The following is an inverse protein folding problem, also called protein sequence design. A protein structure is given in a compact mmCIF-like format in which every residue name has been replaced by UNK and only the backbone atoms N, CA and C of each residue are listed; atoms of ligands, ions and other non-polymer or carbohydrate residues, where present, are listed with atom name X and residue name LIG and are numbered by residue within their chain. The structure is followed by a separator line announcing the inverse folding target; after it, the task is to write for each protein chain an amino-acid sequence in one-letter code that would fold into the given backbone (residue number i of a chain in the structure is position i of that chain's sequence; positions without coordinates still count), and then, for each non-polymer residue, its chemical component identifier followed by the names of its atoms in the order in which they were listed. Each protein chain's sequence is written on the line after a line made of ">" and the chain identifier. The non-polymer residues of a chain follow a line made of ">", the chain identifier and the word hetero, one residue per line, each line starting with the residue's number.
data_IF_678736013031
#
_entry.id   IF_678736013031
#
_cell.length_a   1.000
_cell.length_b   1.000
_cell.length_c   1.000
_cell.angle_alpha   90.00
_cell.angle_beta   90.00
_cell.angle_gamma   90.00
#
_symmetry.space_group_name_H-M   'P 1'
#
loop_
_entity.id
_entity.type
_entity.pdbx_description
1 polymer ?
#
# COMPACT_ATOMS: atom_id res chain seq x y z
N UNK A 1 -20.90 28.98 19.73
CA UNK A 1 -21.91 27.65 19.59
C UNK A 1 -22.90 27.92 20.13
N UNK A 2 -24.23 27.68 19.14
CA UNK A 2 -25.10 27.71 18.58
C UNK A 2 -25.50 26.38 19.61
N UNK A 3 -26.95 27.07 20.40
CA UNK A 3 -27.42 25.44 21.24
C UNK A 3 -29.18 26.17 20.66
N UNK A 4 -29.64 25.01 19.78
CA UNK A 4 -30.80 24.78 19.90
C UNK A 4 -31.68 23.58 20.53
N UNK A 5 -33.04 24.37 21.00
CA UNK A 5 -33.81 24.11 22.68
C UNK A 5 -34.98 23.39 22.16
N UNK A 6 -35.22 23.07 20.96
CA UNK A 6 -36.35 22.39 20.55
C UNK A 6 -36.85 21.04 21.11
N UNK A 7 -35.79 20.46 21.79
CA UNK A 7 -36.14 19.36 22.11
C UNK A 7 -34.68 18.71 23.01
N UNK A 8 -34.55 19.82 23.91
CA UNK A 8 -33.02 19.59 24.90
C UNK A 8 -32.11 20.68 23.87
N UNK A 9 -30.92 20.82 25.10
CA UNK A 9 -30.01 21.14 23.95
C UNK A 9 -29.03 20.43 23.31
N UNK A 10 -28.97 21.07 22.01
CA UNK A 10 -28.16 20.51 21.06
C UNK A 10 -27.38 21.14 20.59
N UNK A 11 -25.93 21.03 20.51
CA UNK A 11 -24.78 21.41 19.79
C UNK A 11 -25.37 21.72 17.83
N UNK A 12 -25.28 22.80 17.66
CA UNK A 12 -26.11 22.94 16.24
C UNK A 12 -24.56 22.62 15.16
N UNK A 13 -24.45 21.57 14.95
CA UNK A 13 -22.66 21.20 14.57
C UNK A 13 -22.41 21.85 12.90
N UNK A 14 -21.69 22.42 13.23
CA UNK A 14 -20.64 22.76 11.74
C UNK A 14 -18.68 22.28 12.00
N UNK A 15 -18.32 22.60 10.42
CA UNK A 15 -17.10 22.08 10.84
C UNK A 15 -16.00 23.59 11.59
N UNK A 16 -16.43 24.44 11.45
CA UNK A 16 -15.83 25.78 12.47
C UNK A 16 -15.83 25.69 13.68
N UNK A 17 -16.26 24.61 14.57
CA UNK A 17 -16.58 24.00 15.57
C UNK A 17 -15.58 23.53 16.27
N UNK A 18 -14.71 22.69 15.13
CA UNK A 18 -13.23 22.34 15.43
C UNK A 18 -12.10 23.19 14.38
N UNK A 19 -12.79 23.81 13.49
CA UNK A 19 -11.64 24.50 12.61
C UNK A 19 -12.64 25.69 12.53
N UNK A 20 -11.91 26.57 13.36
CA UNK A 20 -12.69 27.95 13.10
C UNK A 20 -12.60 29.16 11.98
N UNK A 21 -11.42 28.73 11.49
CA UNK A 21 -10.86 29.27 9.64
C UNK A 21 -11.28 28.29 8.59
N UNK A 22 -12.23 27.35 8.71
CA UNK A 22 -12.68 25.87 7.69
C UNK A 22 -13.82 27.08 7.16
N UNK A 23 -13.66 26.87 5.59
CA UNK A 23 -14.81 27.29 4.99
C UNK A 23 -15.74 26.13 4.68
N UNK A 24 -16.95 26.47 3.93
CA UNK A 24 -17.81 25.49 4.08
C UNK A 24 -17.27 24.59 2.65
N UNK A 25 -16.27 25.17 1.58
CA UNK A 25 -15.98 24.42 0.27
C UNK A 25 -14.26 24.21 0.21
N UNK A 26 -14.34 24.01 1.73
CA UNK A 26 -12.89 23.29 2.47
C UNK A 26 -13.00 21.77 2.36
N UNK A 27 -12.15 21.53 2.10
CA UNK A 27 -11.46 19.90 3.12
C UNK A 27 -10.13 20.01 3.50
N UNK A 28 -10.64 18.97 4.82
CA UNK A 28 -9.50 18.70 5.61
C UNK A 28 -9.22 16.96 4.92
N UNK A 29 -7.84 17.48 4.75
CA UNK A 29 -6.90 16.14 4.11
C UNK A 29 -5.99 15.57 5.51
N UNK A 30 -6.13 14.51 5.85
CA UNK A 30 -5.54 13.76 6.70
C UNK A 30 -3.60 13.39 6.34
N UNK A 31 -2.99 13.79 6.30
CA UNK A 31 -1.67 12.99 6.20
C UNK A 31 -0.73 12.15 6.78
N UNK A 32 -0.78 10.64 6.82
CA UNK A 32 -0.11 10.64 7.90
C UNK A 32 1.65 10.01 7.03
N UNK A 33 2.35 10.25 8.11
CA UNK A 33 4.15 10.06 7.51
C UNK A 33 4.44 8.87 8.36
N UNK A 34 4.84 7.94 7.39
CA UNK A 34 5.11 6.33 8.32
C UNK A 34 6.71 6.82 8.68
N UNK A 35 7.26 6.05 10.24
CA UNK A 35 8.43 6.24 10.42
C UNK A 35 9.18 5.27 9.47
N UNK A 36 10.53 5.23 9.18
CA UNK A 36 11.23 4.27 8.47
C UNK A 36 11.35 3.49 9.22
N UNK A 37 11.58 1.92 9.45
CA UNK A 37 11.72 1.00 10.58
C UNK A 37 13.36 1.18 10.36
N UNK A 38 13.91 0.84 11.73
CA UNK A 38 15.46 0.55 11.79
C UNK A 38 16.43 -0.77 11.01
N UNK A 39 17.27 -0.14 11.13
CA UNK A 39 18.04 -1.43 10.28
C UNK A 39 18.55 -2.58 11.31
N UNK A 40 18.87 -3.53 10.98
CA UNK A 40 19.43 -5.05 11.79
C UNK A 40 21.02 -4.54 11.20
N UNK A 41 21.80 -4.65 12.01
CA UNK A 41 23.05 -5.03 11.69
C UNK A 41 23.62 -6.15 12.61
N UNK A 42 25.03 -6.75 11.53
CA UNK A 42 25.63 -7.22 12.15
C UNK A 42 26.81 -7.08 13.43
N UNK A 43 27.81 -7.78 14.03
CA UNK A 43 28.67 -7.21 14.80
C UNK A 43 29.92 -6.21 14.22
N UNK A 44 30.10 -6.69 12.69
CA UNK A 44 30.50 -5.38 12.44
C UNK A 44 30.07 -4.41 11.51
N UNK A 45 28.52 -4.34 11.69
CA UNK A 45 27.49 -3.17 11.39
C UNK A 45 27.58 -3.12 9.94
N UNK A 46 27.38 -4.42 9.05
CA UNK A 46 27.26 -5.07 8.06
C UNK A 46 25.33 -4.94 8.07
N UNK A 47 24.64 -4.82 7.09
CA UNK A 47 22.89 -4.56 7.50
C UNK A 47 22.66 -6.23 6.62
N UNK A 48 22.16 -6.48 7.51
CA UNK A 48 21.50 -8.26 7.82
C UNK A 48 19.96 -8.02 7.62
N UNK A 49 19.21 -6.79 7.88
CA UNK A 49 17.83 -6.28 7.18
C UNK A 49 17.81 -4.85 7.54
N UNK A 50 17.12 -4.09 6.57
CA UNK A 50 16.92 -2.64 6.25
C UNK A 50 15.60 -2.42 5.18
N UNK A 51 16.13 -1.16 4.54
CA UNK A 51 15.23 -0.61 3.69
C UNK A 51 15.55 -0.87 2.46
N UNK A 52 14.72 -2.06 1.55
CA UNK A 52 15.22 -1.63 0.25
C UNK A 52 14.41 -1.16 -0.73
N UNK A 53 14.67 -1.73 -2.32
CA UNK A 53 13.59 -1.23 -3.05
C UNK A 53 13.12 -2.43 -3.89
N UNK A 54 11.62 -2.23 -4.11
CA UNK A 54 11.51 -2.85 -4.85
C UNK A 54 10.56 -2.60 -6.53
N UNK A 55 10.18 -3.37 -7.27
CA UNK A 55 9.17 -2.55 -8.17
C UNK A 55 7.68 -3.28 -8.33
N UNK A 56 7.40 -2.11 -7.87
CA UNK A 56 5.44 -2.23 -7.40
C UNK A 56 4.99 -2.39 -9.14
N UNK A 57 4.45 -3.55 -9.69
CA UNK A 57 4.01 -3.40 -10.69
C UNK A 57 2.45 -3.43 -11.06
N UNK A 58 2.04 -2.76 -11.31
CA UNK A 58 0.22 -2.16 -11.20
C UNK A 58 -0.09 -1.91 -12.54
N UNK A 59 -1.34 -1.95 -12.35
CA UNK A 59 -2.27 -1.77 -13.86
C UNK A 59 -3.31 -0.18 -13.66
N UNK A 60 -3.38 0.25 -15.15
CA UNK A 60 -4.05 1.73 -15.22
C UNK A 60 -5.21 1.53 -16.06
N UNK A 61 -6.65 0.77 -15.41
CA UNK A 61 -7.56 0.43 -15.67
C UNK A 61 -7.90 0.71 -17.43
N UNK A 62 -8.20 2.25 -17.55
CA UNK A 62 -8.51 3.57 -18.33
C UNK A 62 -6.91 3.09 -19.73
N UNK A 63 -6.12 2.63 -19.31
CA UNK A 63 -4.65 2.68 -20.33
C UNK A 63 -5.00 1.23 -21.19
N UNK A 64 -5.47 0.25 -20.10
CA UNK A 64 -5.36 -1.01 -21.34
C UNK A 64 -5.99 -0.95 -22.52
N UNK A 65 -5.41 -1.86 -23.29
CA UNK A 65 -5.95 -1.82 -25.00
C UNK A 65 -7.60 -2.55 -25.15
N UNK A 66 -7.99 -2.67 -26.16
CA UNK A 66 -9.59 -2.31 -26.51
C UNK A 66 -9.88 -4.53 -26.13
N UNK A 67 -9.24 -5.06 -26.21
CA UNK A 67 -8.81 -6.40 -25.18
C UNK A 67 -8.34 -6.40 -24.24
N UNK A 68 -8.56 -6.25 -23.39
CA UNK A 68 -8.51 -6.02 -21.72
C UNK A 68 -8.48 -7.47 -21.03
N UNK A 69 -9.13 -8.55 -21.58
CA UNK A 69 -9.08 -9.55 -21.00
C UNK A 69 -7.74 -10.45 -21.34
N UNK A 70 -7.29 -10.13 -22.78
CA UNK A 70 -5.96 -10.78 -23.47
C UNK A 70 -4.64 -10.39 -22.83
N UNK A 71 -4.74 -8.86 -22.44
CA UNK A 71 -3.97 -7.78 -21.70
C UNK A 71 -3.76 -8.25 -20.14
N UNK A 72 -4.60 -8.75 -19.52
CA UNK A 72 -5.10 -9.30 -17.95
C UNK A 72 -4.45 -10.50 -17.69
N UNK A 73 -4.69 -11.40 -19.01
CA UNK A 73 -4.26 -12.56 -18.94
C UNK A 73 -2.76 -12.99 -19.18
N UNK A 74 -1.75 -11.66 -20.46
CA UNK A 74 -0.87 -12.00 -20.32
C UNK A 74 0.15 -11.65 -19.30
N UNK A 75 -0.54 -10.86 -18.81
CA UNK A 75 -0.20 -10.07 -17.35
C UNK A 75 0.03 -11.08 -16.10
N UNK A 76 -1.00 -12.06 -16.12
CA UNK A 76 -0.90 -13.15 -14.76
C UNK A 76 -0.08 -14.16 -15.73
N UNK A 77 0.05 -14.15 -16.42
CA UNK A 77 1.48 -15.47 -16.94
C UNK A 77 2.86 -15.21 -16.99
N UNK A 78 2.77 -13.59 -16.89
CA UNK A 78 4.07 -13.00 -17.08
C UNK A 78 4.42 -13.39 -15.59
N UNK A 79 3.27 -12.69 -14.66
CA UNK A 79 3.83 -12.04 -13.21
C UNK A 79 3.31 -13.81 -12.43
N UNK A 80 3.06 -15.09 -13.09
CA UNK A 80 2.62 -16.29 -12.27
C UNK A 80 1.42 -15.82 -11.44
N UNK A 81 0.33 -15.27 -11.56
CA UNK A 81 -0.47 -15.29 -10.97
C UNK A 81 -1.91 -15.73 -11.40
N UNK A 82 -2.93 -15.82 -11.28
CA UNK A 82 -4.44 -15.62 -12.01
C UNK A 82 -5.43 -14.58 -11.83
N UNK A 83 -5.80 -14.90 -13.35
CA UNK A 83 -6.15 -13.63 -14.03
C UNK A 83 -7.20 -12.97 -12.80
N UNK A 84 -8.00 -13.97 -12.82
CA UNK A 84 -9.34 -13.78 -11.37
C UNK A 84 -8.46 -12.39 -10.28
N UNK A 85 -6.71 -13.03 -9.66
CA UNK A 85 -6.73 -12.24 -9.03
C UNK A 85 -6.52 -10.75 -9.16
N UNK A 86 -6.10 -10.68 -9.93
CA UNK A 86 -6.12 -8.96 -11.05
C UNK A 86 -7.29 -8.41 -11.30
N UNK A 87 -8.30 -9.76 -11.66
CA UNK A 87 -10.09 -8.56 -11.82
C UNK A 87 -10.43 -8.40 -10.85
N UNK A 88 -10.16 -9.40 -9.41
CA UNK A 88 -10.71 -8.58 -8.08
C UNK A 88 -10.24 -7.58 -7.78
N UNK A 89 -8.85 -7.57 -8.26
CA UNK A 89 -8.43 -6.13 -7.37
C UNK A 89 -8.87 -5.16 -8.33
N UNK A 90 -9.01 -4.80 -9.75
CA UNK A 90 -9.94 -4.15 -10.35
C UNK A 90 -10.98 -3.65 -10.17
N UNK A 91 -11.95 -4.55 -9.55
CA UNK A 91 -13.53 -4.35 -9.37
C UNK A 91 -13.44 -3.37 -8.04
N UNK A 92 -12.45 -3.39 -7.20
CA UNK A 92 -12.35 -2.73 -6.00
C UNK A 92 -12.92 -1.62 -5.93
N UNK A 93 -14.07 -1.22 -5.10
CA UNK A 93 -15.08 0.51 -5.07
C UNK A 93 -14.17 1.38 -5.13
N UNK A 94 -12.70 1.72 -4.95
CA UNK A 94 -11.71 2.81 -5.17
C UNK A 94 -11.49 2.75 -6.13
N UNK A 95 -11.27 2.32 -7.22
CA UNK A 95 -10.50 1.64 -8.44
C UNK A 95 -11.69 2.66 -9.64
N UNK A 96 -10.68 3.91 -10.54
CA UNK A 96 -11.02 4.49 -11.38
C UNK A 96 -10.04 4.42 -12.33
N UNK A 97 -10.69 4.88 -13.82
CA UNK A 97 -9.87 4.32 -15.05
C UNK A 97 -8.34 4.93 -15.10
N UNK A 98 -8.05 6.16 -13.97
CA UNK A 98 -7.31 6.50 -14.40
C UNK A 98 -5.76 5.68 -12.83
N UNK A 99 -6.54 5.24 -11.78
CA UNK A 99 -6.26 4.96 -10.82
C UNK A 99 -4.97 3.79 -11.32
N UNK A 100 -3.89 3.93 -10.07
CA UNK A 100 -2.89 2.91 -10.61
C UNK A 100 -2.95 1.63 -9.59
N UNK A 101 -3.52 0.38 -9.97
CA UNK A 101 -3.45 -0.71 -9.35
C UNK A 101 -2.32 -1.66 -9.10
N UNK A 102 -2.01 -1.60 -7.75
CA UNK A 102 -1.06 -2.63 -7.48
C UNK A 102 -1.34 -3.95 -7.81
N UNK A 103 -0.55 -4.65 -8.42
CA UNK A 103 -0.99 -5.99 -8.55
C UNK A 103 0.04 -7.19 -8.03
N UNK A 104 1.64 -6.94 -8.30
CA UNK A 104 2.63 -7.59 -7.47
C UNK A 104 3.32 -6.68 -7.70
N UNK A 105 4.41 -7.38 -6.25
CA UNK A 105 5.99 -6.52 -6.06
C UNK A 105 6.87 -7.06 -6.57
N UNK A 106 8.14 -7.45 -7.52
CA UNK A 106 9.10 -8.01 -8.11
C UNK A 106 10.27 -7.56 -7.50
N UNK A 107 11.29 -7.84 -7.45
CA UNK A 107 12.64 -7.55 -7.12
C UNK A 107 12.94 -6.05 -8.16
N UNK A 108 13.59 -5.35 -7.86
CA UNK A 108 14.37 -4.31 -8.48
C UNK A 108 14.72 -4.64 -9.74
N UNK A 109 16.03 -6.15 -9.46
CA UNK A 109 16.81 -6.52 -10.76
C UNK A 109 15.92 -7.35 -11.90
N UNK A 110 14.61 -7.60 -11.86
CA UNK A 110 14.06 -8.32 -12.82
C UNK A 110 13.56 -7.25 -13.74
N UNK A 111 14.93 -6.99 -14.34
CA UNK A 111 14.68 -5.81 -15.81
C UNK A 111 14.43 -6.64 -17.08
N UNK A 112 14.35 -7.70 -17.37
CA UNK A 112 13.58 -9.10 -18.38
C UNK A 112 12.38 -9.00 -18.07
N UNK A 113 11.49 -9.33 -17.48
CA UNK A 113 10.02 -9.21 -16.93
C UNK A 113 9.50 -7.68 -16.97
N UNK A 114 10.32 -6.59 -16.20
CA UNK A 114 9.59 -5.47 -16.59
C UNK A 114 9.84 -4.49 -17.58
N UNK A 115 10.76 -5.25 -18.77
CA UNK A 115 10.48 -4.72 -20.08
C UNK A 115 9.66 -5.73 -20.83
N UNK A 116 9.14 -6.96 -20.72
CA UNK A 116 7.90 -7.38 -21.40
C UNK A 116 6.83 -6.97 -20.70
N UNK A 117 6.35 -6.76 -19.65
CA UNK A 117 5.70 -6.17 -19.00
C UNK A 117 5.14 -4.62 -19.44
N UNK A 118 5.97 -3.93 -19.34
CA UNK A 118 6.00 -2.52 -20.11
C UNK A 118 5.69 -2.50 -21.97
N UNK A 119 5.54 -3.30 -22.16
CA UNK A 119 5.31 -3.68 -23.91
C UNK A 119 3.43 -4.02 -24.23
N UNK A 120 3.24 -3.84 -22.69
CA UNK A 120 1.58 -4.43 -22.57
C UNK A 120 1.04 -2.62 -22.24
N UNK A 121 0.05 -2.21 -23.22
CA UNK A 121 -0.54 -0.84 -22.65
C UNK A 121 -1.59 -1.42 -21.14
N UNK A 122 -1.15 0.01 -20.89
CA UNK A 122 -2.02 -0.03 -19.32
C UNK A 122 -0.77 -0.57 -18.29
N UNK A 123 0.01 -1.03 -18.29
CA UNK A 123 0.93 -1.54 -17.19
C UNK A 123 2.18 -0.07 -16.81
N UNK A 124 2.39 0.20 -15.73
CA UNK A 124 2.86 0.83 -14.67
C UNK A 124 3.61 0.26 -13.38
N UNK A 125 4.91 0.89 -14.18
CA UNK A 125 6.08 -0.05 -13.04
C UNK A 125 6.41 1.67 -11.85
N UNK A 126 6.55 1.46 -10.45
CA UNK A 126 6.78 2.27 -9.60
C UNK A 126 7.81 1.56 -8.45
N UNK A 127 8.59 2.51 -8.35
CA UNK A 127 9.47 2.31 -7.33
C UNK A 127 8.60 1.84 -6.02
N UNK A 128 8.80 1.35 -5.07
CA UNK A 128 8.31 1.68 -3.73
C UNK A 128 9.58 0.47 -2.47
N UNK A 129 9.47 0.82 -1.63
CA UNK A 129 10.09 0.93 -0.54
C UNK A 129 9.65 -0.65 0.02
N UNK A 130 10.78 -1.36 0.40
CA UNK A 130 10.23 -2.77 1.12
C UNK A 130 11.48 -2.72 2.23
N UNK A 131 10.95 -3.90 3.15
CA UNK A 131 12.14 -4.80 3.99
C UNK A 131 12.86 -5.58 2.79
N UNK A 132 14.16 -5.11 3.56
CA UNK A 132 15.32 -6.25 2.20
C UNK A 132 15.90 -7.23 3.49
N UNK A 133 16.39 -8.01 3.57
CA UNK A 133 16.67 -8.93 4.00
C UNK A 133 17.95 -9.52 3.04
N UNK A 134 19.46 -9.62 3.76
CA UNK A 134 20.90 -9.95 2.51
C UNK A 134 21.08 -10.81 2.48
N UNK A 135 20.76 -11.71 4.15
CA UNK A 135 21.12 -13.44 3.76
C UNK A 135 19.66 -13.74 3.24
N UNK A 136 18.72 -13.65 3.31
CA UNK A 136 17.53 -14.01 2.70
C UNK A 136 16.60 -15.09 4.04
N UNK A 137 16.51 -16.59 3.66
CA UNK A 137 16.15 -16.91 4.61
C UNK A 137 17.21 -17.85 5.65
N UNK A 138 18.84 -17.59 5.29
CA UNK A 138 19.82 -18.09 5.82
C UNK A 138 19.74 -17.48 7.56
N UNK A 139 19.04 -16.22 7.40
CA UNK A 139 19.40 -15.56 8.54
C UNK A 139 17.51 -15.41 9.14
N UNK A 140 16.43 -15.76 8.67
CA UNK A 140 15.52 -16.03 8.72
C UNK A 140 14.90 -15.80 9.84
N UNK A 141 15.85 -16.84 10.87
CA UNK A 141 15.30 -17.28 12.53
C UNK A 141 15.68 -16.43 13.30
N UNK A 142 16.87 -15.62 12.44
CA UNK A 142 17.60 -14.24 13.70
C UNK A 142 16.85 -13.02 13.23
N UNK A 143 16.64 -12.67 12.24
CA UNK A 143 15.97 -12.13 11.41
C UNK A 143 14.60 -11.23 11.54
N UNK A 144 13.99 -12.96 11.82
CA UNK A 144 12.51 -12.24 11.92
C UNK A 144 11.79 -12.26 10.47
N UNK A 145 10.58 -11.67 10.64
CA UNK A 145 10.26 -11.26 8.85
C UNK A 145 8.92 -9.67 9.36
N UNK A 146 8.56 -9.25 8.55
CA UNK A 146 7.68 -8.12 9.15
C UNK A 146 6.24 -8.26 7.99
N UNK A 147 5.30 -8.48 9.11
CA UNK A 147 3.79 -8.28 8.23
C UNK A 147 3.01 -7.57 9.03
N UNK A 148 1.70 -6.79 8.21
CA UNK A 148 0.40 -6.11 9.21
C UNK A 148 0.25 -6.71 10.06
N UNK A 149 -0.44 -5.62 11.06
CA UNK A 149 -0.21 -6.59 12.09
C UNK A 149 -2.05 -7.62 12.00
N UNK A 150 -2.35 -8.14 13.19
CA UNK A 150 -3.82 -9.09 12.63
C UNK A 150 -4.56 -7.83 13.68
N UNK A 151 -5.79 -8.41 13.56
CA UNK A 151 -6.86 -7.61 14.36
C UNK A 151 -6.81 -8.15 15.93
N UNK A 152 -6.39 -9.65 16.21
CA UNK A 152 -6.26 -9.85 17.72
C UNK A 152 -4.61 -8.88 18.00
N UNK A 153 -4.05 -8.59 17.30
CA UNK A 153 -2.88 -8.22 17.86
C UNK A 153 -2.67 -6.20 17.87
N UNK A 154 -3.78 -5.93 17.17
CA UNK A 154 -4.25 -4.46 16.98
C UNK A 154 -4.83 -3.92 18.60
N UNK A 155 -5.60 -4.81 18.97
CA UNK A 155 -6.90 -4.92 20.19
C UNK A 155 -5.97 -4.79 21.35
N UNK A 156 -5.18 -5.68 20.76
CA UNK A 156 -3.69 -5.72 22.43
C UNK A 156 -2.39 -4.67 22.32
N UNK A 157 -2.63 -3.67 21.02
CA UNK A 157 -1.34 -3.05 21.26
C UNK A 157 -2.01 -1.54 21.26
N UNK A 158 -1.57 -0.83 21.50
CA UNK A 158 -2.62 0.50 21.57
C UNK A 158 -1.27 1.79 21.14
N UNK A 159 -2.07 2.58 19.96
CA UNK A 159 -0.68 3.30 18.72
C UNK A 159 -0.36 2.56 17.94
N UNK A 160 -0.78 1.55 17.72
CA UNK A 160 -1.10 0.89 16.05
C UNK A 160 -2.40 0.93 14.85
N UNK A 161 -2.17 0.83 13.56
CA UNK A 161 -3.11 1.11 13.21
C UNK A 161 -3.36 0.28 12.41
N UNK A 162 -4.76 -0.33 11.59
CA UNK A 162 -4.74 -1.76 10.46
C UNK A 162 -3.47 -1.97 9.80
N UNK A 163 -2.88 -0.57 9.61
CA UNK A 163 -1.96 -0.63 8.46
C UNK A 163 -0.62 -0.85 9.01
N UNK A 164 -0.36 -0.76 10.13
CA UNK A 164 0.85 -1.00 10.86
C UNK A 164 1.72 -2.60 10.39
N UNK A 165 2.99 -2.67 10.55
CA UNK A 165 3.79 -3.38 10.13
C UNK A 165 4.52 -3.98 11.43
N UNK A 166 4.58 -5.02 11.93
CA UNK A 166 4.73 -5.66 12.75
C UNK A 166 6.15 -6.52 12.57
N UNK A 167 7.07 -6.40 13.50
CA UNK A 167 8.33 -7.95 13.26
C UNK A 167 7.26 -9.14 13.47
N UNK A 168 7.78 -10.22 13.35
CA UNK A 168 7.69 -11.54 13.75
C UNK A 168 8.84 -12.37 13.50
N UNK A 169 9.00 -13.40 14.78
CA UNK A 169 9.63 -14.43 14.63
C UNK A 169 9.50 -15.55 14.05
#
# INVERSE_FOLDING_TARGET
>A
ITLNNEKGYKIDWSSNLIFPELEDTDKVRVSTSKPSRGKILDRNGKELAGEGTASSIGIVPGKLSESKEADINKIAELLGITADSINKKLQAGWVTDDSFVPIKTVSANENELKDKLLQIKGVKITSTKIRSYSLGEAASQLTGYVQTITKEELEKNEGYTSTSLIGKT
#
